data_IF_795263695177
#
_entry.id   IF_795263695177
#
_cell.length_a   1.000
_cell.length_b   1.000
_cell.length_c   1.000
_cell.angle_alpha   90.00
_cell.angle_beta   90.00
_cell.angle_gamma   90.00
#
_symmetry.space_group_name_H-M   'P 1'
#
loop_
_entity.id
_entity.type
_entity.pdbx_description
1 polymer ?
#
# COMPACT_ATOMS: atom_id res chain seq x y z
N UNK A 1 45.90 78.38 -174.65
CA UNK A 1 46.81 77.51 -174.63
C UNK A 1 46.09 76.87 -173.19
N UNK A 2 46.21 75.45 -173.79
CA UNK A 2 45.62 74.28 -172.66
C UNK A 2 46.67 74.53 -171.50
N UNK A 3 45.92 73.72 -170.64
CA UNK A 3 46.93 72.94 -169.20
C UNK A 3 45.71 72.54 -168.37
N UNK A 4 45.81 71.51 -168.14
CA UNK A 4 45.07 70.65 -166.96
C UNK A 4 45.53 71.44 -165.28
N UNK A 5 44.72 71.08 -164.23
CA UNK A 5 45.16 70.47 -163.04
C UNK A 5 43.92 69.88 -162.18
N UNK A 6 44.43 68.81 -161.94
CA UNK A 6 43.97 67.81 -160.92
C UNK A 6 44.22 68.10 -159.86
N UNK A 7 42.99 68.22 -158.61
CA UNK A 7 42.40 68.79 -157.34
C UNK A 7 41.91 67.27 -156.77
N UNK A 8 42.85 66.96 -155.70
CA UNK A 8 42.42 65.74 -155.31
C UNK A 8 41.38 65.59 -154.36
N UNK A 9 40.48 64.53 -153.80
CA UNK A 9 39.58 63.95 -153.24
C UNK A 9 39.80 64.19 -151.30
N UNK A 10 39.08 64.63 -150.75
CA UNK A 10 38.73 64.45 -149.29
C UNK A 10 37.35 64.51 -149.40
N UNK A 11 36.49 63.20 -149.00
CA UNK A 11 35.22 63.08 -148.34
C UNK A 11 34.88 63.09 -147.24
N UNK A 12 33.84 64.59 -146.31
CA UNK A 12 33.56 64.62 -145.22
C UNK A 12 32.29 64.12 -145.12
N UNK A 13 31.51 63.10 -144.36
CA UNK A 13 31.10 62.29 -143.54
C UNK A 13 30.04 63.31 -142.92
N UNK A 14 28.93 63.72 -143.11
CA UNK A 14 27.62 64.15 -142.25
C UNK A 14 26.96 63.18 -141.27
N UNK A 15 26.97 63.55 -140.26
CA UNK A 15 26.51 62.21 -139.45
C UNK A 15 24.86 62.34 -139.76
N UNK A 16 24.30 60.90 -140.04
CA UNK A 16 22.91 60.80 -140.18
C UNK A 16 22.12 60.78 -138.62
N UNK A 17 21.39 61.38 -139.18
CA UNK A 17 19.89 61.54 -138.28
C UNK A 17 19.90 60.56 -137.14
N UNK A 18 19.84 59.06 -137.37
CA UNK A 18 19.18 57.89 -137.01
C UNK A 18 20.31 57.89 -135.60
N UNK A 19 21.69 57.77 -135.99
CA UNK A 19 22.63 57.73 -134.80
C UNK A 19 22.42 58.59 -133.25
N UNK A 20 21.96 59.58 -133.38
CA UNK A 20 21.98 61.02 -132.61
C UNK A 20 20.65 60.00 -131.47
N UNK A 21 19.33 59.68 -132.39
CA UNK A 21 17.95 58.88 -131.68
C UNK A 21 18.71 57.30 -131.10
N UNK A 22 19.46 56.94 -131.43
CA UNK A 22 19.83 55.59 -130.68
C UNK A 22 20.88 55.83 -129.70
N UNK A 23 21.93 57.02 -129.61
CA UNK A 23 22.28 57.13 -128.33
C UNK A 23 21.69 57.86 -127.43
N UNK A 24 20.49 58.73 -127.97
CA UNK A 24 19.35 58.87 -126.58
C UNK A 24 18.71 57.75 -126.43
N UNK A 25 18.57 56.98 -126.84
CA UNK A 25 17.46 55.69 -126.15
C UNK A 25 18.57 54.96 -125.62
N UNK A 26 19.77 54.69 -125.62
CA UNK A 26 20.50 54.37 -124.72
C UNK A 26 21.26 54.95 -123.33
N UNK A 27 20.80 56.26 -124.04
CA UNK A 27 21.65 57.61 -122.47
C UNK A 27 19.92 56.96 -121.60
N UNK A 28 19.04 57.19 -121.55
CA UNK A 28 17.48 56.72 -121.40
C UNK A 28 17.75 55.46 -120.85
N UNK A 29 17.73 54.48 -121.23
CA UNK A 29 18.23 53.01 -120.86
C UNK A 29 19.09 52.79 -119.94
N UNK A 30 20.33 53.47 -119.71
CA UNK A 30 21.23 53.67 -118.82
C UNK A 30 20.86 54.32 -117.39
N UNK A 31 19.89 55.42 -117.98
CA UNK A 31 19.48 56.33 -116.17
C UNK A 31 18.48 55.12 -115.93
N UNK A 32 17.90 54.66 -116.81
CA UNK A 32 16.52 54.06 -115.88
C UNK A 32 16.91 52.58 -115.54
N UNK A 33 18.07 51.83 -116.14
CA UNK A 33 19.02 50.98 -115.08
C UNK A 33 19.35 51.05 -114.01
N UNK A 34 20.36 52.42 -114.19
CA UNK A 34 20.89 53.08 -112.71
C UNK A 34 19.87 53.97 -111.71
N UNK A 35 18.84 54.23 -111.92
CA UNK A 35 17.65 54.89 -111.00
C UNK A 35 17.12 53.38 -110.47
N UNK A 36 17.17 51.94 -111.12
CA UNK A 36 16.80 50.84 -110.50
C UNK A 36 17.46 50.31 -109.61
N UNK A 37 18.85 50.39 -110.37
CA UNK A 37 20.17 49.54 -109.22
C UNK A 37 20.25 50.34 -108.13
N UNK A 38 19.91 52.16 -107.82
CA UNK A 38 19.95 52.91 -106.76
C UNK A 38 18.90 51.97 -106.11
N UNK A 39 17.70 51.84 -106.89
CA UNK A 39 16.51 52.01 -105.28
C UNK A 39 16.65 50.12 -105.02
N UNK A 40 17.45 49.16 -105.84
CA UNK A 40 17.31 48.31 -104.89
C UNK A 40 18.56 48.61 -103.78
N UNK A 41 19.55 48.48 -104.10
CA UNK A 41 20.78 49.01 -102.93
C UNK A 41 20.30 49.68 -101.88
N UNK A 42 18.90 49.90 -101.96
CA UNK A 42 18.70 50.62 -100.55
C UNK A 42 17.77 49.86 -99.84
N UNK A 43 17.27 49.08 -100.83
CA UNK A 43 16.19 47.75 -100.13
C UNK A 43 17.16 46.98 -99.39
N UNK A 44 18.45 46.52 -99.62
CA UNK A 44 19.04 45.19 -99.63
C UNK A 44 19.42 45.54 -98.15
N UNK A 45 19.66 46.85 -97.92
CA UNK A 45 20.31 47.51 -96.28
C UNK A 45 18.61 47.06 -95.29
N UNK A 46 17.74 46.94 -95.87
CA UNK A 46 16.26 46.93 -94.87
C UNK A 46 16.25 45.39 -94.45
N UNK A 47 16.72 44.42 -96.10
CA UNK A 47 16.53 43.17 -95.89
C UNK A 47 17.27 42.77 -94.88
N UNK A 48 18.87 43.23 -94.92
CA UNK A 48 19.74 42.87 -93.84
C UNK A 48 19.65 43.15 -92.81
N UNK A 49 18.78 44.20 -92.12
CA UNK A 49 18.77 44.62 -90.83
C UNK A 49 17.04 44.12 -90.35
N UNK A 50 16.11 43.74 -91.11
CA UNK A 50 15.11 42.87 -91.03
C UNK A 50 15.66 41.61 -90.44
N UNK A 51 16.49 40.92 -91.50
CA UNK A 51 17.00 39.21 -91.00
C UNK A 51 17.79 39.56 -89.53
N UNK A 52 18.97 40.20 -89.51
CA UNK A 52 19.50 40.57 -88.12
C UNK A 52 18.61 40.37 -86.83
N UNK A 53 17.54 41.68 -87.23
CA UNK A 53 16.73 41.52 -86.35
C UNK A 53 15.73 40.79 -85.74
N UNK A 54 15.10 39.49 -86.72
CA UNK A 54 14.69 38.37 -86.60
C UNK A 54 15.61 37.84 -85.59
N UNK A 55 16.68 37.21 -86.74
CA UNK A 55 18.05 35.99 -85.64
C UNK A 55 17.90 36.82 -84.08
N UNK A 56 18.20 37.83 -83.86
CA UNK A 56 18.22 38.47 -82.57
C UNK A 56 17.34 38.15 -81.79
N UNK A 57 15.51 38.61 -82.40
CA UNK A 57 14.59 38.32 -81.51
C UNK A 57 14.46 36.57 -81.40
N UNK A 58 14.78 36.00 -82.52
CA UNK A 58 15.05 34.43 -82.37
C UNK A 58 15.72 33.86 -81.60
N UNK A 59 17.30 34.38 -81.28
CA UNK A 59 18.14 34.14 -80.07
C UNK A 59 17.40 34.41 -78.85
N UNK A 60 17.08 35.52 -78.53
CA UNK A 60 16.11 36.15 -77.22
C UNK A 60 15.19 35.07 -77.14
N UNK A 61 14.14 34.81 -78.02
CA UNK A 61 13.18 33.80 -77.37
C UNK A 61 13.73 32.49 -76.95
N UNK A 62 15.09 31.93 -77.97
CA UNK A 62 15.99 30.60 -77.38
C UNK A 62 16.27 31.01 -76.33
N UNK A 63 16.61 32.04 -75.57
CA UNK A 63 17.35 32.10 -74.81
C UNK A 63 16.23 32.70 -73.26
N UNK A 64 15.63 33.17 -73.58
CA UNK A 64 13.83 33.09 -72.59
C UNK A 64 13.17 32.17 -72.52
N UNK A 65 13.44 30.91 -73.53
CA UNK A 65 13.06 29.41 -73.57
C UNK A 65 13.71 29.07 -72.53
N UNK A 66 15.23 28.98 -72.74
CA UNK A 66 16.35 27.84 -72.04
C UNK A 66 16.35 28.46 -70.41
N UNK A 67 16.14 29.52 -70.18
CA UNK A 67 16.11 30.37 -68.90
C UNK A 67 14.95 30.17 -67.93
N UNK A 68 13.89 29.64 -69.02
CA UNK A 68 12.40 28.77 -68.38
C UNK A 68 12.59 27.46 -68.14
N UNK A 69 13.33 26.61 -68.85
CA UNK A 69 13.69 25.37 -68.92
C UNK A 69 14.65 25.06 -67.61
N UNK A 70 15.50 25.85 -67.57
CA UNK A 70 16.50 25.82 -66.58
C UNK A 70 16.02 25.79 -65.15
N UNK A 71 14.85 27.02 -65.36
CA UNK A 71 14.03 27.21 -64.16
C UNK A 71 13.42 25.76 -63.36
N UNK A 72 12.79 25.26 -64.60
CA UNK A 72 11.78 24.28 -64.02
C UNK A 72 12.40 22.82 -63.67
N UNK A 73 13.75 22.69 -64.68
CA UNK A 73 14.79 21.37 -64.09
C UNK A 73 14.81 22.48 -62.62
N UNK A 74 15.50 22.81 -62.40
CA UNK A 74 16.35 23.24 -60.54
C UNK A 74 14.90 23.42 -59.96
N UNK A 75 13.85 23.82 -60.47
CA UNK A 75 12.54 23.03 -59.59
C UNK A 75 11.94 21.92 -59.16
N UNK A 76 12.03 21.07 -60.34
CA UNK A 76 11.64 20.00 -60.38
C UNK A 76 13.29 19.43 -59.69
N UNK A 77 14.30 19.00 -59.73
CA UNK A 77 14.97 18.57 -58.85
C UNK A 77 15.14 18.94 -57.60
N UNK A 78 15.04 20.25 -57.35
CA UNK A 78 14.48 20.49 -55.58
C UNK A 78 13.17 19.90 -55.42
N UNK A 79 12.21 19.86 -56.10
CA UNK A 79 11.20 19.22 -55.04
C UNK A 79 11.06 17.63 -55.43
N UNK A 80 12.03 16.85 -56.26
CA UNK A 80 12.34 15.38 -56.13
C UNK A 80 13.40 15.38 -55.24
N UNK A 81 14.08 16.08 -54.90
CA UNK A 81 14.98 15.91 -53.69
C UNK A 81 14.25 15.98 -51.91
N UNK A 82 13.43 17.03 -52.07
CA UNK A 82 12.31 17.70 -51.21
C UNK A 82 11.32 16.14 -50.59
N UNK A 83 11.00 15.36 -51.97
CA UNK A 83 9.93 14.23 -51.69
C UNK A 83 10.60 13.04 -51.15
N UNK A 84 12.11 12.68 -51.69
CA UNK A 84 13.23 11.73 -51.58
C UNK A 84 13.32 12.10 -49.67
N UNK A 85 13.66 13.18 -49.45
CA UNK A 85 13.95 13.74 -47.66
C UNK A 85 12.87 12.94 -47.01
N UNK A 86 11.41 13.91 -47.32
CA UNK A 86 10.20 13.57 -47.18
C UNK A 86 10.19 12.22 -46.70
N UNK A 87 10.09 11.21 -47.73
CA UNK A 87 10.04 9.78 -47.64
C UNK A 87 10.61 9.39 -46.98
N UNK A 88 11.92 9.64 -46.87
CA UNK A 88 12.84 8.93 -45.92
C UNK A 88 12.86 9.36 -44.18
N UNK A 89 12.24 10.52 -44.14
CA UNK A 89 11.75 10.95 -43.09
C UNK A 89 10.54 9.75 -42.66
N UNK A 90 9.25 9.62 -43.33
CA UNK A 90 8.37 8.81 -43.00
C UNK A 90 8.90 7.71 -42.38
N UNK A 91 9.53 7.10 -43.86
CA UNK A 91 9.92 5.60 -43.31
C UNK A 91 10.97 5.74 -42.11
N UNK A 92 11.75 6.65 -42.04
CA UNK A 92 12.48 6.36 -40.71
C UNK A 92 11.58 6.16 -39.29
N UNK A 93 10.27 7.15 -39.47
CA UNK A 93 9.31 7.80 -38.25
C UNK A 93 8.75 6.05 -38.26
N UNK A 94 8.19 5.82 -39.55
CA UNK A 94 7.45 4.26 -39.57
C UNK A 94 8.69 3.17 -38.92
N UNK A 95 9.80 2.70 -38.83
CA UNK A 95 10.82 1.99 -38.43
C UNK A 95 10.50 2.17 -37.20
N UNK A 96 10.59 3.74 -36.54
CA UNK A 96 10.88 3.81 -35.19
C UNK A 96 9.75 3.34 -34.37
N UNK A 97 8.38 3.99 -35.03
CA UNK A 97 6.94 3.58 -34.20
C UNK A 97 6.97 1.96 -34.32
N UNK A 98 7.16 1.20 -35.19
CA UNK A 98 7.39 -0.51 -35.31
C UNK A 98 8.66 -0.91 -34.27
N UNK A 99 9.73 -0.19 -34.09
CA UNK A 99 10.27 -0.66 -32.62
C UNK A 99 9.96 -0.05 -31.29
N UNK A 100 9.17 0.60 -31.32
CA UNK A 100 8.38 1.22 -30.00
C UNK A 100 7.64 0.29 -29.56
N UNK A 101 6.61 -0.05 -30.83
CA UNK A 101 5.49 -1.17 -30.19
C UNK A 101 5.83 -2.72 -30.27
N UNK A 102 6.81 -2.78 -30.73
CA UNK A 102 7.38 -4.22 -30.26
C UNK A 102 7.99 -4.35 -28.83
N UNK A 103 9.40 -2.92 -28.32
CA UNK A 103 9.39 -2.85 -26.85
C UNK A 103 8.13 -2.93 -26.10
N UNK A 104 7.13 -1.85 -26.37
CA UNK A 104 5.80 -2.10 -25.93
C UNK A 104 5.30 -3.32 -25.02
N UNK A 105 4.93 -3.97 -26.62
CA UNK A 105 4.71 -5.35 -25.81
C UNK A 105 5.77 -6.27 -25.37
N UNK A 106 7.06 -6.23 -25.81
CA UNK A 106 8.27 -7.08 -25.15
C UNK A 106 8.17 -6.76 -23.58
N UNK A 107 7.41 -5.64 -23.19
CA UNK A 107 7.88 -4.82 -21.61
C UNK A 107 6.11 -5.27 -21.22
N UNK A 108 5.19 -5.13 -22.02
CA UNK A 108 3.94 -5.56 -21.49
C UNK A 108 3.77 -7.07 -21.33
N UNK A 109 4.78 -8.18 -21.78
CA UNK A 109 4.59 -9.45 -21.26
C UNK A 109 5.80 -9.55 -20.33
N UNK A 110 6.35 -8.76 -20.02
CA UNK A 110 7.59 -8.90 -18.72
C UNK A 110 6.63 -8.38 -17.80
N UNK A 111 6.16 -7.65 -17.64
CA UNK A 111 5.30 -7.01 -16.66
C UNK A 111 4.26 -8.05 -16.54
N UNK A 112 3.54 -8.63 -17.05
CA UNK A 112 2.69 -9.94 -17.60
C UNK A 112 3.39 -10.92 -16.40
N UNK A 113 4.98 -12.34 -16.71
CA UNK A 113 5.00 -12.30 -16.24
C UNK A 113 5.52 -12.51 -14.53
N UNK A 114 6.16 -11.08 -14.33
CA UNK A 114 6.49 -10.58 -13.16
C UNK A 114 5.57 -10.15 -11.92
N UNK A 115 4.82 -10.23 -12.65
CA UNK A 115 3.18 -9.95 -11.93
C UNK A 115 2.98 -11.19 -11.07
N UNK A 116 2.83 -11.92 -12.38
CA UNK A 116 2.34 -13.55 -12.11
C UNK A 116 3.37 -14.49 -10.88
N UNK A 117 4.24 -14.37 -11.05
CA UNK A 117 5.34 -14.49 -10.07
C UNK A 117 5.61 -13.95 -9.34
N UNK A 118 4.95 -12.68 -8.67
CA UNK A 118 4.62 -12.33 -7.66
C UNK A 118 3.41 -12.17 -6.45
N UNK A 119 2.77 -12.90 -7.52
CA UNK A 119 1.18 -12.90 -6.90
C UNK A 119 1.59 -14.88 -6.14
N UNK A 120 2.29 -15.55 -7.30
CA UNK A 120 2.69 -16.62 -6.81
C UNK A 120 3.34 -16.92 -5.57
N UNK A 121 4.75 -16.00 -5.36
CA UNK A 121 5.08 -15.83 -4.67
C UNK A 121 4.74 -15.52 -2.90
N UNK A 122 4.05 -14.41 -3.29
CA UNK A 122 2.67 -13.66 -2.45
C UNK A 122 1.75 -14.90 -1.78
N UNK A 123 0.95 -15.71 -2.62
CA UNK A 123 0.33 -16.32 -2.56
C UNK A 123 0.79 -17.89 -1.35
N UNK A 124 2.42 -18.19 -1.73
CA UNK A 124 3.16 -18.89 -0.91
C UNK A 124 3.64 -18.50 0.68
N UNK A 125 3.89 -17.17 0.26
CA UNK A 125 4.52 -16.39 1.69
C UNK A 125 3.48 -15.85 2.18
N UNK A 126 2.10 -15.98 1.88
CA UNK A 126 0.44 -15.72 3.02
C UNK A 126 0.26 -17.40 3.38
N UNK A 127 0.57 -18.42 3.04
CA UNK A 127 0.35 -19.51 2.97
C UNK A 127 0.84 -20.06 4.08
N UNK A 128 2.38 -20.01 3.72
CA UNK A 128 3.57 -20.37 4.84
C UNK A 128 3.33 -19.10 5.89
N UNK A 129 3.07 -18.21 6.02
CA UNK A 129 2.63 -17.21 7.19
C UNK A 129 1.45 -17.59 7.76
N UNK A 130 0.11 -17.91 7.06
CA UNK A 130 -0.84 -18.47 7.74
C UNK A 130 -1.01 -19.93 8.09
N UNK A 131 0.08 -20.94 7.91
CA UNK A 131 0.27 -22.22 8.14
C UNK A 131 1.37 -21.94 9.67
N UNK A 132 2.17 -20.67 9.59
CA UNK A 132 3.04 -20.85 10.69
C UNK A 132 2.29 -20.02 12.39
N UNK A 133 0.78 -19.31 11.55
CA UNK A 133 0.74 -18.47 12.78
C UNK A 133 -0.48 -19.10 12.76
N UNK A 134 -1.10 -20.04 12.01
CA UNK A 134 -2.56 -20.85 11.97
C UNK A 134 -2.48 -22.07 12.73
N UNK A 135 -0.69 -22.53 13.14
CA UNK A 135 -0.43 -24.17 13.45
C UNK A 135 -1.06 -24.29 14.61
N UNK A 136 -1.82 -25.79 14.59
CA UNK A 136 -2.33 -26.35 15.51
C UNK A 136 -1.89 -26.93 16.38
N UNK A 137 0.00 -26.57 16.39
CA UNK A 137 0.69 -27.39 17.53
C UNK A 137 0.37 -25.72 18.27
N UNK A 138 0.73 -24.15 18.21
CA UNK A 138 0.16 -23.13 19.18
C UNK A 138 -1.23 -22.96 19.68
N UNK A 139 -2.33 -23.46 18.74
CA UNK A 139 -3.21 -23.77 19.64
C UNK A 139 -3.60 -24.90 21.13
N UNK A 140 -2.89 -25.89 20.62
CA UNK A 140 -2.50 -27.34 21.32
C UNK A 140 -1.63 -26.66 22.43
N UNK A 141 -0.85 -26.00 22.28
CA UNK A 141 -0.10 -25.03 23.36
C UNK A 141 -0.70 -24.81 24.10
N UNK A 142 -1.50 -23.84 23.86
CA UNK A 142 -2.73 -22.72 24.55
C UNK A 142 -3.42 -23.75 25.08
N UNK A 143 -4.09 -24.81 24.68
CA UNK A 143 -5.00 -25.45 25.43
C UNK A 143 -4.45 -26.35 26.44
N UNK A 144 -2.76 -26.55 26.28
CA UNK A 144 -2.22 -27.51 27.19
C UNK A 144 -1.81 -26.41 28.32
N UNK A 145 -1.64 -25.39 28.18
CA UNK A 145 -1.42 -23.97 29.22
C UNK A 145 -2.44 -23.73 29.66
N UNK A 146 -3.72 -23.63 29.34
CA UNK A 146 -4.56 -23.32 30.21
C UNK A 146 -5.27 -24.62 30.77
N UNK A 147 -4.71 -25.55 30.31
CA UNK A 147 -5.37 -26.94 31.32
C UNK A 147 -4.14 -27.30 32.63
N UNK A 148 -2.95 -26.41 32.17
CA UNK A 148 -2.08 -26.47 33.35
C UNK A 148 -2.45 -25.68 34.11
N UNK A 149 -2.79 -24.20 33.78
CA UNK A 149 -3.45 -22.92 35.10
C UNK A 149 -4.60 -23.31 35.80
N UNK A 150 -5.65 -24.52 34.80
CA UNK A 150 -6.21 -24.89 35.46
C UNK A 150 -6.23 -26.08 36.83
N UNK A 151 -5.56 -26.86 36.49
CA UNK A 151 -4.58 -27.91 37.50
C UNK A 151 -4.07 -27.45 38.29
N UNK A 152 -3.19 -26.47 38.14
CA UNK A 152 -2.45 -25.30 39.15
C UNK A 152 -3.17 -24.38 40.35
N UNK A 153 -4.55 -24.47 39.78
CA UNK A 153 -5.50 -23.25 40.19
C UNK A 153 -6.36 -24.56 41.18
N UNK A 154 -6.61 -25.32 41.24
CA UNK A 154 -7.20 -26.10 41.70
C UNK A 154 -6.43 -27.03 42.92
N UNK A 155 -4.72 -27.00 41.98
CA UNK A 155 -3.84 -27.41 43.50
C UNK A 155 -4.06 -25.75 44.21
N UNK A 156 -3.54 -25.10 43.89
CA UNK A 156 -3.48 -23.57 44.51
C UNK A 156 -4.53 -23.73 45.34
N UNK A 157 -6.10 -23.93 45.00
CA UNK A 157 -7.29 -23.83 46.14
C UNK A 157 -6.90 -25.10 47.18
N UNK A 158 -6.74 -26.17 46.59
CA UNK A 158 -6.59 -27.52 48.00
C UNK A 158 -5.34 -27.20 48.72
N UNK A 159 -4.05 -26.18 48.75
CA UNK A 159 -3.10 -25.98 49.17
C UNK A 159 -3.98 -24.91 49.89
N UNK A 160 -4.26 -23.66 49.59
CA UNK A 160 -5.00 -22.83 50.73
C UNK A 160 -6.27 -23.23 51.11
N UNK A 161 -6.63 -24.37 51.07
CA UNK A 161 -7.55 -25.15 52.04
C UNK A 161 -6.95 -26.05 53.27
N UNK A 162 -5.70 -26.48 52.85
CA UNK A 162 -5.21 -26.97 53.65
C UNK A 162 -4.23 -26.23 54.72
N UNK A 163 -3.58 -25.11 54.00
CA UNK A 163 -2.83 -24.10 54.48
C UNK A 163 -4.02 -23.05 55.49
N UNK A 164 -4.82 -23.46 54.82
CA UNK A 164 -6.31 -22.53 55.81
C UNK A 164 -6.10 -23.29 57.46
N UNK A 165 -6.06 -24.75 57.02
CA UNK A 165 -5.72 -25.54 58.05
C UNK A 165 -4.68 -25.67 58.97
N UNK A 166 -3.75 -25.30 58.55
CA UNK A 166 -2.64 -25.22 59.30
C UNK A 166 -1.84 -23.91 60.00
N UNK A 167 -2.10 -22.89 59.23
CA UNK A 167 -2.25 -21.75 59.93
C UNK A 167 -2.44 -20.58 60.79
N UNK A 168 -3.04 -20.93 61.13
CA UNK A 168 -4.32 -20.73 62.43
C UNK A 168 -5.06 -21.40 63.40
N UNK A 169 -4.90 -21.46 64.56
CA UNK A 169 -6.05 -22.25 65.18
C UNK A 169 -7.47 -22.63 64.97
N UNK A 170 -7.58 -23.67 64.01
CA UNK A 170 -8.41 -24.80 63.62
C UNK A 170 -9.75 -24.51 64.15
N UNK A 171 -10.14 -23.13 63.68
CA UNK A 171 -11.68 -22.68 64.11
C UNK A 171 -12.62 -23.45 63.21
N UNK A 172 -13.16 -24.35 63.78
CA UNK A 172 -14.42 -25.68 62.94
C UNK A 172 -15.54 -24.41 62.99
N UNK A 173 -16.07 -24.02 61.93
CA UNK A 173 -17.49 -23.78 61.01
C UNK A 173 -18.39 -24.40 61.54
N UNK A 174 -18.21 -26.06 61.32
CA UNK A 174 -19.29 -26.77 60.91
C UNK A 174 -19.28 -27.79 61.95
N UNK A 175 -20.10 -28.81 61.40
CA UNK A 175 -20.08 -29.90 62.39
C UNK A 175 -18.84 -31.41 61.74
N UNK A 176 -18.68 -30.79 60.14
CA UNK A 176 -17.90 -32.03 59.55
C UNK A 176 -16.24 -31.60 59.84
N UNK A 177 -16.01 -30.13 59.97
CA UNK A 177 -14.91 -29.83 60.59
C UNK A 177 -14.66 -29.71 61.91
N UNK A 178 -15.74 -29.80 62.77
CA UNK A 178 -15.66 -30.53 64.37
C UNK A 178 -15.12 -31.93 64.09
N UNK A 179 -16.00 -32.89 63.25
CA UNK A 179 -15.03 -34.38 63.32
C UNK A 179 -13.68 -34.77 62.78
N UNK A 180 -13.37 -33.42 61.73
CA UNK A 180 -11.90 -33.35 61.35
C UNK A 180 -11.43 -33.17 62.83
N UNK A 181 -11.08 -32.40 63.67
CA UNK A 181 -10.56 -31.60 64.57
C UNK A 181 -10.66 -32.75 65.75
N UNK A 182 -11.72 -33.67 66.03
CA UNK A 182 -11.86 -34.61 66.35
C UNK A 182 -11.18 -35.97 66.44
N UNK A 183 -10.43 -35.89 64.95
CA UNK A 183 -9.62 -36.71 64.49
C UNK A 183 -7.97 -36.53 65.04
N UNK A 184 -7.55 -35.06 65.18
CA UNK A 184 -6.42 -34.95 65.23
C UNK A 184 -6.19 -35.47 66.71
N UNK A 185 -7.29 -35.66 67.59
CA UNK A 185 -6.86 -36.58 68.84
C UNK A 185 -6.26 -36.00 69.64
N UNK A 186 -6.53 -34.33 69.98
CA UNK A 186 -5.38 -33.51 70.51
C UNK A 186 -6.32 -32.89 72.12
N UNK A 187 -7.28 -32.67 71.38
CA UNK A 187 -8.70 -32.15 72.34
C UNK A 187 -10.40 -32.58 72.08
N UNK A 188 -11.14 -32.24 73.32
CA UNK A 188 -11.83 -33.09 73.44
C UNK A 188 -12.96 -31.94 72.97
N UNK A 189 -14.37 -31.93 71.72
CA UNK A 189 -14.94 -31.07 71.16
C UNK A 189 -16.08 -31.45 71.63
N UNK A 190 -16.70 -30.68 72.19
CA UNK A 190 -18.80 -30.74 72.71
C UNK A 190 -19.51 -29.56 72.18
N UNK A 191 -19.79 -30.08 71.28
CA UNK A 191 -20.89 -29.28 70.64
C UNK A 191 -22.23 -28.61 71.52
N UNK A 192 -22.78 -27.74 71.12
CA UNK A 192 -24.01 -26.80 71.86
C UNK A 192 -24.56 -25.78 71.20
N UNK A 193 -26.40 -26.03 71.65
CA UNK A 193 -26.74 -24.71 71.18
C UNK A 193 -27.76 -24.36 71.93
N UNK A 194 -27.26 -23.20 72.89
CA UNK A 194 -28.05 -22.00 73.41
C UNK A 194 -29.56 -21.77 72.99
N UNK A 195 -30.63 -22.46 73.19
CA UNK A 195 -31.96 -21.64 72.68
C UNK A 195 -32.80 -21.08 73.32
N UNK A 196 -32.23 -19.84 74.11
CA UNK A 196 -33.15 -19.08 75.09
C UNK A 196 -32.07 -18.10 75.45
N UNK A 197 -32.58 -16.92 76.00
CA UNK A 197 -31.62 -16.08 77.08
C UNK A 197 -31.79 -16.23 78.59
N UNK A 198 -31.15 -16.60 79.25
CA UNK A 198 -30.86 -17.14 80.52
C UNK A 198 -30.70 -18.53 80.78
N UNK A 199 -30.65 -19.15 79.79
CA UNK A 199 -30.79 -20.43 80.16
C UNK A 199 -29.30 -21.12 80.70
N UNK A 200 -29.13 -22.18 81.28
CA UNK A 200 -27.58 -22.44 81.76
C UNK A 200 -27.81 -23.79 80.94
N UNK A 201 -26.42 -24.40 79.83
CA UNK A 201 -26.75 -25.50 79.50
C UNK A 201 -25.19 -25.92 79.90
N UNK A 202 -24.59 -27.30 80.73
CA UNK A 202 -24.01 -27.89 80.66
C UNK A 202 -22.87 -28.37 79.92
N UNK A 203 -21.80 -28.07 79.44
CA UNK A 203 -20.93 -28.58 78.67
C UNK A 203 -19.33 -28.49 79.14
N UNK A 204 -19.05 -30.19 79.35
CA UNK A 204 -18.18 -30.61 80.12
C UNK A 204 -18.36 -30.56 81.28
N UNK A 205 -17.16 -29.71 81.82
CA UNK A 205 -16.89 -29.34 83.41
C UNK A 205 -17.16 -27.96 83.27
N UNK A 206 -17.88 -27.03 82.60
CA UNK A 206 -18.18 -25.75 82.45
C UNK A 206 -20.03 -25.93 82.42
N UNK A 207 -20.77 -24.42 82.96
CA UNK A 207 -22.04 -23.89 82.31
C UNK A 207 -21.59 -22.98 81.46
N UNK A 208 -22.70 -22.97 80.33
CA UNK A 208 -22.84 -21.97 79.40
C UNK A 208 -23.95 -21.28 79.52
N UNK A 209 -24.15 -19.60 79.78
CA UNK A 209 -25.51 -19.07 79.83
C UNK A 209 -25.35 -18.08 78.32
N UNK A 210 -26.60 -17.85 77.98
CA UNK A 210 -26.47 -16.86 76.58
C UNK A 210 -26.93 -15.68 77.56
N UNK A 211 -26.56 -14.39 77.26
CA UNK A 211 -27.28 -13.20 77.81
C UNK A 211 -27.82 -12.60 76.68
N UNK A 212 -26.64 -11.99 75.64
CA UNK A 212 -27.28 -11.33 74.56
C UNK A 212 -27.16 -11.77 73.39
N UNK A 213 -27.85 -11.17 71.98
CA UNK A 213 -27.57 -11.47 70.59
C UNK A 213 -28.02 -10.57 69.81
N UNK A 214 -27.00 -10.13 68.91
CA UNK A 214 -27.03 -9.18 68.20
C UNK A 214 -26.97 -9.34 66.79
N UNK A 215 -28.18 -10.42 66.13
CA UNK A 215 -27.71 -10.95 64.64
C UNK A 215 -27.23 -9.54 63.82
N UNK A 216 -27.79 -8.30 63.36
CA UNK A 216 -27.60 -7.56 62.73
C UNK A 216 -25.64 -7.08 62.79
N UNK A 217 -25.09 -7.39 63.51
CA UNK A 217 -23.58 -7.39 64.03
C UNK A 217 -22.86 -9.07 64.08
N UNK A 218 -23.64 -9.80 64.68
CA UNK A 218 -23.12 -10.84 64.15
C UNK A 218 -22.58 -11.23 66.10
N UNK A 219 -23.03 -10.57 66.59
CA UNK A 219 -22.56 -10.32 68.41
C UNK A 219 -23.31 -11.25 69.41
N UNK A 220 -22.48 -11.23 70.16
CA UNK A 220 -23.51 -12.46 71.47
C UNK A 220 -22.47 -12.13 72.61
N UNK A 221 -23.65 -12.14 73.69
CA UNK A 221 -23.17 -11.58 75.03
C UNK A 221 -22.99 -12.89 75.86
N UNK A 222 -22.38 -13.50 76.14
CA UNK A 222 -22.79 -14.79 77.32
C UNK A 222 -21.91 -14.96 78.04
N UNK A 223 -22.13 -15.99 79.55
CA UNK A 223 -21.77 -16.04 80.97
C UNK A 223 -21.08 -17.39 80.88
N UNK A 224 -19.88 -17.56 81.34
CA UNK A 224 -19.30 -18.30 81.50
C UNK A 224 -19.13 -18.85 82.93
N UNK A 225 -19.48 -19.96 83.55
CA UNK A 225 -19.54 -20.81 84.66
C UNK A 225 -18.78 -21.71 85.55
N UNK A 226 -17.40 -21.39 85.60
CA UNK A 226 -16.21 -22.97 85.77
C UNK A 226 -16.11 -22.32 87.05
N UNK A 227 -15.87 -23.28 88.04
CA UNK A 227 -15.33 -24.02 89.52
C UNK A 227 -16.52 -22.66 90.19
N UNK A 228 -15.08 -22.37 91.33
CA UNK A 228 -15.98 -20.52 91.49
C UNK A 228 -16.30 -19.39 90.80
N UNK A 229 -15.72 -19.40 89.35
CA UNK A 229 -15.75 -17.75 88.64
C UNK A 229 -16.77 -17.73 87.37
N UNK A 230 -17.31 -16.94 87.90
CA UNK A 230 -18.10 -16.83 86.70
C UNK A 230 -17.66 -15.36 85.73
N UNK A 231 -17.11 -15.73 84.66
CA UNK A 231 -16.80 -14.79 83.33
C UNK A 231 -17.60 -14.32 82.20
N UNK A 232 -17.89 -13.35 82.14
CA UNK A 232 -19.19 -12.79 81.07
C UNK A 232 -18.43 -11.84 80.09
N UNK A 233 -18.70 -12.45 78.82
CA UNK A 233 -17.89 -11.64 77.55
C UNK A 233 -19.08 -11.50 76.56
N UNK A 234 -18.98 -10.15 76.67
CA UNK A 234 -19.86 -8.95 75.87
C UNK A 234 -19.40 -9.08 74.79
N UNK A 235 -20.52 -8.68 73.92
CA UNK A 235 -20.44 -8.65 72.60
C UNK A 235 -19.65 -8.81 71.66
N UNK A 236 -18.85 -10.26 71.94
CA UNK A 236 -17.91 -11.12 71.02
C UNK A 236 -18.73 -11.37 69.79
N UNK A 237 -17.77 -11.66 68.86
CA UNK A 237 -18.06 -12.00 67.11
C UNK A 237 -18.41 -13.12 67.05
N UNK A 238 -18.78 -14.13 66.14
CA UNK A 238 -18.94 -15.03 65.57
C UNK A 238 -17.80 -15.33 65.19
N UNK A 239 -17.52 -16.63 65.59
CA UNK A 239 -15.89 -17.11 64.88
C UNK A 239 -14.71 -16.97 65.72
N UNK A 240 -14.83 -16.26 67.19
CA UNK A 240 -13.99 -15.68 68.01
C UNK A 240 -13.57 -16.28 68.93
N UNK A 241 -12.86 -17.07 69.25
CA UNK A 241 -12.35 -17.86 70.18
C UNK A 241 -11.89 -17.44 71.63
N UNK A 242 -12.68 -17.92 72.45
CA UNK A 242 -12.65 -17.32 73.78
C UNK A 242 -11.86 -18.46 74.63
N UNK A 243 -10.93 -17.82 74.78
CA UNK A 243 -10.26 -18.43 76.00
C UNK A 243 -10.01 -18.47 77.48
N UNK A 244 -9.87 -19.36 78.50
CA UNK A 244 -10.21 -19.28 79.30
C UNK A 244 -9.74 -20.50 80.53
N UNK A 245 -9.72 -20.11 81.63
CA UNK A 245 -8.78 -21.28 82.25
C UNK A 245 -9.68 -21.81 83.36
N UNK A 246 -9.51 -23.42 83.61
CA UNK A 246 -9.99 -23.97 84.90
C UNK A 246 -9.30 -24.46 86.05
N UNK A 247 -9.72 -24.57 87.03
CA UNK A 247 -8.81 -24.70 88.19
C UNK A 247 -8.40 -26.45 88.00
N UNK A 248 -7.03 -26.56 87.58
CA UNK A 248 -6.61 -27.92 87.78
C UNK A 248 -6.20 -28.24 86.12
N UNK A 249 -6.06 -27.36 85.41
CA UNK A 249 -6.17 -27.60 83.42
C UNK A 249 -4.83 -26.76 83.21
N UNK A 250 -4.05 -27.62 82.53
CA UNK A 250 -2.54 -27.01 81.77
C UNK A 250 -2.59 -26.23 80.69
N UNK A 251 -4.00 -25.99 80.45
CA UNK A 251 -4.04 -26.04 78.76
C UNK A 251 -5.71 -25.26 78.82
N UNK A 252 -5.78 -24.14 78.15
CA UNK A 252 -6.70 -23.31 78.17
C UNK A 252 -8.15 -23.94 77.71
N UNK A 253 -8.79 -23.82 78.13
CA UNK A 253 -10.38 -23.89 77.39
C UNK A 253 -10.65 -23.07 76.31
N UNK A 254 -11.18 -23.63 74.84
CA UNK A 254 -11.65 -22.77 74.08
C UNK A 254 -13.26 -22.50 73.67
N UNK A 255 -13.69 -21.74 74.06
CA UNK A 255 -15.42 -21.30 73.41
C UNK A 255 -15.38 -20.59 72.26
N UNK A 256 -16.16 -21.39 71.13
CA UNK A 256 -16.58 -20.82 70.15
C UNK A 256 -18.06 -20.85 69.90
N UNK A 257 -18.18 -19.42 69.24
CA UNK A 257 -19.55 -19.90 68.72
C UNK A 257 -19.90 -19.45 67.22
N UNK A 258 -20.31 -20.42 66.79
CA UNK A 258 -20.13 -20.25 64.71
C UNK A 258 -21.40 -19.66 64.68
N UNK A 259 -22.66 -19.37 64.76
CA UNK A 259 -23.98 -19.02 64.46
C UNK A 259 -24.55 -17.78 65.68
N UNK A 260 -25.33 -17.17 64.98
CA UNK A 260 -25.84 -16.23 66.27
C UNK A 260 -26.84 -16.46 65.42
N UNK A 261 -28.47 -16.65 66.19
CA UNK A 261 -29.98 -15.91 65.70
C UNK A 261 -30.12 -15.23 66.79
N UNK A 262 -31.61 -15.08 66.89
CA UNK A 262 -32.22 -14.40 67.40
C UNK A 262 -32.63 -15.12 68.69
N UNK A 263 -31.84 -14.67 69.96
CA UNK A 263 -32.03 -15.47 71.48
C UNK A 263 -31.56 -16.92 71.13
N UNK A 264 -30.63 -17.33 69.96
CA UNK A 264 -30.03 -18.57 69.62
C UNK A 264 -28.85 -18.47 69.70
N UNK A 265 -27.53 -19.60 69.81
CA UNK A 265 -26.75 -19.21 69.46
C UNK A 265 -26.19 -21.17 69.42
N UNK A 266 -25.10 -21.19 68.47
CA UNK A 266 -24.24 -22.18 67.99
C UNK A 266 -23.19 -22.54 68.28
N UNK A 267 -22.14 -23.45 68.70
CA UNK A 267 -21.18 -23.54 68.92
C UNK A 267 -20.55 -24.42 69.37
N UNK A 268 -19.27 -24.58 69.74
CA UNK A 268 -18.81 -25.71 70.50
C UNK A 268 -17.43 -24.86 71.85
N UNK A 269 -17.48 -26.10 72.83
CA UNK A 269 -16.41 -25.61 73.69
C UNK A 269 -15.10 -27.41 73.33
N UNK A 270 -13.78 -26.50 73.00
CA UNK A 270 -12.94 -27.51 72.87
C UNK A 270 -12.05 -27.13 74.41
N UNK A 271 -12.08 -28.61 75.06
CA UNK A 271 -11.37 -29.05 76.18
C UNK A 271 -10.36 -29.60 75.88
N UNK A 272 -9.00 -29.44 76.62
CA UNK A 272 -7.75 -30.21 76.65
C UNK A 272 -8.01 -31.57 76.79
N UNK A 273 -7.91 -32.78 75.80
CA UNK A 273 -7.55 -33.99 76.78
C UNK A 273 -6.79 -34.00 77.36
N UNK A 274 -7.56 -34.51 78.79
CA UNK A 274 -6.33 -34.81 79.76
C UNK A 274 -5.40 -35.79 79.32
N UNK A 275 -4.38 -35.72 79.01
CA UNK A 275 -3.15 -36.89 79.41
C UNK A 275 -3.81 -38.11 80.51
N UNK A 276 -3.70 -38.96 80.12
CA UNK A 276 -3.80 -39.91 80.69
C UNK A 276 -2.81 -40.22 81.63
N UNK A 277 -3.18 -40.38 82.84
CA UNK A 277 -1.57 -40.21 83.97
C UNK A 277 -1.44 -41.49 83.75
N UNK A 278 0.14 -40.73 83.10
CA UNK A 278 1.26 -42.18 82.95
C UNK A 278 1.30 -42.88 83.92
N UNK A 279 0.67 -44.14 83.72
CA UNK A 279 0.32 -45.43 84.96
C UNK A 279 2.38 -45.53 85.24
N UNK A 280 2.79 -45.24 86.39
CA UNK A 280 3.85 -45.11 86.81
C UNK A 280 3.94 -46.47 87.30
N UNK A 281 5.41 -46.86 87.15
CA UNK A 281 5.67 -48.30 86.86
C UNK A 281 5.80 -48.98 88.13
#
# INVERSE_FOLDING_TARGET
MFEERESVVTESTGTPRWLILTVAVVAVLSIFALGAGYSASSRASSIEQGLSAQLQAEVKTLRESVDVLSKRLKQTEETNAQAQGELSGVTDRLKLTQGELSRARKQGKQFQEQYDKHLEEMEASVRTELAAKASTADVKALSGDVSGVRTDLEATKQHLQMAKGELGTLIARNHEEIEQLRRLGQRDYFEFTLNGKGIREKLGSIMVELRNTNTKRNQFTIALFADDLRLEKKNRSVNEPIYFYTRGARAPLELVVNQVGKNKVVGYLSAPKASAPASGK
#
